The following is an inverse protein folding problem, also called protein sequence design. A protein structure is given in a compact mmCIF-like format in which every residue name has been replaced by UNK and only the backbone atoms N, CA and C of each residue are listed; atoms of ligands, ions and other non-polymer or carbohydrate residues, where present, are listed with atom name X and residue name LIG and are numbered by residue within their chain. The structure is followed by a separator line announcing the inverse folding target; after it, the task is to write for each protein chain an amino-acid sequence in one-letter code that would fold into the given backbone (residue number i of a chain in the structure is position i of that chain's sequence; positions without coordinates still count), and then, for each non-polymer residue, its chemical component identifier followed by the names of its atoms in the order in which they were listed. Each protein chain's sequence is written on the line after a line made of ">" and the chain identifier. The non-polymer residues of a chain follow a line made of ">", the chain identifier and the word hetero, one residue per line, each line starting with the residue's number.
data_IF_503308949448
#
_entry.id   IF_503308949448
#
_cell.length_a   1.000
_cell.length_b   1.000
_cell.length_c   1.000
_cell.angle_alpha   90.00
_cell.angle_beta   90.00
_cell.angle_gamma   90.00
#
_symmetry.space_group_name_H-M   'P 1'
#
loop_
_entity.id
_entity.type
_entity.pdbx_description
1 polymer ?
#
# COMPACT_ATOMS: atom_id res chain seq x y z
N UNK A 1 -24.18 10.29 -7.68
CA UNK A 1 -23.20 10.46 -7.04
C UNK A 1 -22.19 10.51 -7.52
N UNK A 2 -20.84 11.91 -7.84
CA UNK A 2 -20.21 11.90 -8.30
C UNK A 2 -18.60 11.13 -8.11
N UNK A 3 -18.19 9.77 -8.46
CA UNK A 3 -17.14 9.55 -8.37
C UNK A 3 -15.80 10.86 -8.60
N UNK A 4 -15.27 11.48 -7.92
CA UNK A 4 -13.85 12.43 -8.39
C UNK A 4 -12.71 11.84 -8.08
N UNK A 5 -12.06 11.24 -9.62
CA UNK A 5 -11.04 10.54 -9.31
C UNK A 5 -9.97 12.03 -9.05
N UNK A 6 -9.11 11.59 -7.92
CA UNK A 6 -7.45 12.47 -7.73
C UNK A 6 -6.81 12.39 -8.94
N UNK A 7 -6.46 13.63 -9.39
CA UNK A 7 -5.11 13.79 -9.80
C UNK A 7 -3.95 13.40 -9.55
N UNK A 8 -3.36 12.49 -9.43
CA UNK A 8 -1.98 11.92 -9.32
C UNK A 8 -0.86 12.93 -10.02
N UNK A 9 0.36 13.06 -9.63
CA UNK A 9 1.15 13.51 -10.06
C UNK A 9 1.62 12.03 -11.13
N UNK A 10 2.38 12.84 -12.55
CA UNK A 10 2.51 12.30 -13.32
C UNK A 10 4.09 11.63 -13.62
N UNK A 11 3.99 10.88 -12.31
CA UNK A 11 5.12 10.02 -12.06
C UNK A 11 5.18 9.06 -12.42
N UNK A 12 6.32 7.42 -12.87
CA UNK A 12 5.76 6.33 -13.04
C UNK A 12 5.47 5.37 -11.76
N UNK A 13 5.63 5.68 -10.48
CA UNK A 13 5.21 5.42 -9.26
C UNK A 13 3.65 5.34 -9.44
N UNK A 14 3.03 6.19 -10.44
CA UNK A 14 1.44 6.21 -10.16
C UNK A 14 1.26 5.45 -11.14
N UNK A 15 1.58 4.77 -12.26
CA UNK A 15 1.19 4.24 -13.10
C UNK A 15 0.82 2.56 -12.85
N UNK A 16 -0.14 1.86 -13.77
CA UNK A 16 -0.74 0.63 -13.21
C UNK A 16 0.36 -0.19 -14.16
N UNK A 17 1.43 0.18 -14.59
CA UNK A 17 2.52 -1.01 -15.01
C UNK A 17 3.16 -0.70 -14.05
N UNK A 18 3.61 -0.18 -12.55
CA UNK A 18 4.53 0.06 -12.31
C UNK A 18 4.34 -1.32 -10.93
N UNK A 19 5.30 -1.73 -11.19
CA UNK A 19 5.84 -2.86 -10.02
C UNK A 19 6.91 -3.09 -8.70
N UNK A 20 7.05 -2.76 -7.78
CA UNK A 20 7.65 -2.94 -6.52
C UNK A 20 8.91 -3.46 -6.63
N UNK A 21 10.05 -3.39 -6.86
CA UNK A 21 11.47 -4.18 -6.87
C UNK A 21 11.47 -5.27 -5.99
N UNK A 22 10.84 -5.28 -4.83
CA UNK A 22 11.10 -5.76 -3.45
C UNK A 22 9.69 -5.84 -2.85
N UNK A 23 9.58 -7.32 -1.72
CA UNK A 23 8.47 -6.56 -0.59
C UNK A 23 8.97 -5.77 0.54
N UNK A 24 8.23 -4.55 0.12
CA UNK A 24 8.36 -3.65 1.27
C UNK A 24 7.95 -2.09 1.22
N UNK A 25 8.80 -0.97 1.67
CA UNK A 25 8.70 0.19 1.13
C UNK A 25 9.66 0.69 0.45
N UNK A 26 9.87 0.58 -0.70
CA UNK A 26 10.47 0.80 -1.92
C UNK A 26 9.80 1.87 -2.87
N UNK A 27 10.55 2.35 -3.20
CA UNK A 27 10.36 3.82 -4.35
C UNK A 27 11.11 2.96 -5.46
N UNK A 28 12.11 2.19 -5.80
CA UNK A 28 12.36 1.60 -6.65
C UNK A 28 11.48 0.50 -7.35
N UNK A 29 11.11 0.15 -8.81
CA UNK A 29 10.22 -0.77 -9.27
C UNK A 29 10.61 -1.04 -10.65
N UNK A 30 10.02 -1.93 -11.13
CA UNK A 30 9.89 -2.36 -12.62
C UNK A 30 8.92 -1.79 -13.53
N UNK A 31 8.99 -1.88 -14.74
CA UNK A 31 7.64 -1.88 -15.61
C UNK A 31 7.29 -3.43 -15.97
N UNK A 32 5.90 -3.54 -15.93
CA UNK A 32 5.38 -4.79 -16.22
C UNK A 32 5.00 -5.23 -17.75
N UNK A 33 5.01 -3.71 -18.23
CA UNK A 33 4.91 -3.63 -19.97
C UNK A 33 6.11 -3.70 -20.60
N UNK A 34 6.78 -4.28 -19.95
CA UNK A 34 8.27 -4.92 -20.38
C UNK A 34 8.33 -5.92 -20.66
N UNK A 35 8.61 -6.43 -22.04
CA UNK A 35 8.16 -7.88 -22.22
C UNK A 35 9.40 -9.00 -21.90
N UNK A 36 10.53 -8.33 -21.29
CA UNK A 36 11.21 -9.39 -20.27
C UNK A 36 10.39 -9.72 -19.23
N UNK A 37 9.66 -9.31 -18.67
CA UNK A 37 8.64 -9.91 -17.76
C UNK A 37 7.63 -10.34 -17.75
N UNK A 38 6.92 -11.10 -19.19
CA UNK A 38 5.66 -11.41 -19.72
C UNK A 38 6.30 -13.01 -19.03
N UNK A 39 7.47 -13.57 -19.10
CA UNK A 39 7.44 -15.26 -18.62
C UNK A 39 7.69 -15.02 -16.96
N UNK A 40 7.57 -14.44 -16.77
CA UNK A 40 7.43 -14.08 -15.02
C UNK A 40 6.25 -13.42 -14.17
N UNK A 41 5.33 -13.24 -14.90
CA UNK A 41 4.12 -11.86 -14.73
C UNK A 41 3.67 -13.05 -13.44
N UNK A 42 2.88 -14.42 -13.88
CA UNK A 42 2.25 -15.33 -13.26
C UNK A 42 3.37 -15.40 -11.47
N UNK A 43 4.49 -16.00 -11.91
CA UNK A 43 5.43 -15.43 -10.62
C UNK A 43 5.25 -14.76 -9.31
N UNK A 44 5.74 -13.19 -10.97
CA UNK A 44 5.54 -12.36 -9.70
C UNK A 44 3.98 -11.15 -8.76
N UNK A 45 2.98 -11.51 -9.94
CA UNK A 45 1.36 -11.16 -9.39
C UNK A 45 0.93 -12.01 -8.56
N UNK A 46 1.14 -13.47 -8.49
CA UNK A 46 0.23 -14.36 -7.92
C UNK A 46 0.79 -14.60 -6.70
N UNK A 47 1.79 -15.28 -6.87
CA UNK A 47 2.93 -15.68 -5.95
C UNK A 47 3.95 -14.57 -5.11
N UNK A 48 3.89 -12.89 -5.65
CA UNK A 48 4.94 -12.64 -5.41
C UNK A 48 6.47 -12.77 -5.09
N UNK A 49 6.85 -13.87 -6.02
CA UNK A 49 7.89 -14.58 -6.07
C UNK A 49 8.74 -13.75 -6.80
N UNK A 50 10.07 -12.76 -6.41
CA UNK A 50 10.99 -11.51 -6.90
C UNK A 50 12.23 -12.53 -7.73
N UNK A 51 12.51 -14.08 -6.42
CA UNK A 51 13.47 -15.13 -7.07
C UNK A 51 13.64 -14.96 -8.41
N UNK A 52 12.32 -15.51 -8.78
CA UNK A 52 12.66 -16.43 -10.11
C UNK A 52 13.63 -15.62 -11.12
N UNK A 53 13.25 -14.08 -10.93
CA UNK A 53 14.14 -12.89 -12.04
C UNK A 53 14.76 -11.76 -11.59
N UNK A 54 15.18 -12.05 -10.09
CA UNK A 54 15.88 -11.11 -9.58
C UNK A 54 17.05 -10.35 -9.95
N UNK A 55 17.86 -11.30 -10.85
CA UNK A 55 18.83 -10.86 -11.95
C UNK A 55 18.27 -9.69 -12.73
N UNK A 56 17.42 -10.16 -13.54
CA UNK A 56 16.31 -8.70 -13.97
C UNK A 56 15.79 -7.41 -13.15
N UNK A 57 15.51 -7.96 -12.34
CA UNK A 57 15.20 -6.80 -11.73
C UNK A 57 16.29 -6.03 -11.11
N UNK A 58 17.36 -6.44 -10.35
CA UNK A 58 18.35 -5.26 -10.44
C UNK A 58 18.77 -4.79 -11.38
N UNK A 59 18.58 -5.29 -12.72
CA UNK A 59 19.29 -3.99 -13.51
C UNK A 59 18.40 -3.45 -14.46
N UNK A 60 16.99 -3.84 -14.55
CA UNK A 60 16.35 -2.75 -14.72
C UNK A 60 15.36 -1.98 -13.85
N UNK A 61 15.68 -2.48 -12.29
CA UNK A 61 14.41 -1.27 -11.59
C UNK A 61 15.20 -0.29 -12.29
N UNK A 62 13.94 0.53 -11.75
CA UNK A 62 14.35 2.23 -11.66
C UNK A 62 13.39 2.83 -10.23
N UNK A 63 13.70 4.69 -10.09
CA UNK A 63 13.17 5.04 -9.39
C UNK A 63 11.59 5.55 -9.71
N UNK A 64 10.48 5.38 -9.19
CA UNK A 64 9.59 5.39 -9.75
C UNK A 64 9.13 6.79 -9.06
N UNK A 65 9.43 7.68 -8.87
CA UNK A 65 9.01 8.93 -8.85
C UNK A 65 9.92 9.87 -10.05
N UNK A 66 10.46 9.27 -10.91
CA UNK A 66 11.01 9.29 -12.26
C UNK A 66 9.94 10.30 -13.30
N UNK A 67 9.78 10.93 -14.26
CA UNK A 67 9.20 11.30 -15.06
C UNK A 67 8.44 10.20 -15.33
N UNK A 68 6.81 10.17 -15.72
CA UNK A 68 6.64 9.65 -16.44
C UNK A 68 6.46 9.19 -17.88
N UNK A 69 6.21 8.08 -18.74
CA UNK A 69 6.99 7.89 -20.02
C UNK A 69 5.71 7.99 -20.65
N UNK A 70 5.60 8.15 -22.18
CA UNK A 70 4.46 7.80 -22.89
C UNK A 70 4.06 6.91 -23.01
N UNK A 71 4.02 5.71 -22.67
CA UNK A 71 3.11 4.96 -22.21
C UNK A 71 2.54 5.01 -20.68
N UNK A 72 2.40 5.98 -20.08
CA UNK A 72 1.74 6.12 -18.65
C UNK A 72 0.34 6.02 -18.88
N UNK A 73 0.00 4.82 -17.80
CA UNK A 73 -1.74 4.66 -17.61
C UNK A 73 -1.68 4.98 -16.09
N UNK A 74 -2.49 5.83 -15.68
CA UNK A 74 -2.53 6.45 -13.94
C UNK A 74 -3.13 5.62 -13.50
N UNK A 75 -3.27 5.94 -12.55
CA UNK A 75 -3.92 4.44 -11.31
C UNK A 75 -5.32 5.00 -11.17
N UNK A 76 -5.95 4.75 -11.02
CA UNK A 76 -7.70 5.02 -10.71
C UNK A 76 -7.86 4.61 -9.08
N UNK A 77 -7.25 5.83 -8.73
CA UNK A 77 -7.78 5.98 -7.18
C UNK A 77 -9.09 6.70 -6.98
N UNK A 78 -10.11 5.05 -6.70
CA UNK A 78 -11.81 5.35 -6.68
C UNK A 78 -11.58 6.17 -5.12
N UNK A 79 -11.24 7.26 -4.75
CA UNK A 79 -11.95 7.96 -3.56
C UNK A 79 -13.90 7.52 -3.49
N UNK A 80 -13.93 6.78 -2.75
CA UNK A 80 -14.89 6.48 -1.99
C UNK A 80 -15.38 7.45 -0.95
N UNK A 81 -15.59 8.27 -0.58
CA UNK A 81 -16.65 8.94 0.61
C UNK A 81 -16.38 7.34 1.50
N UNK A 82 -15.51 7.12 2.26
CA UNK A 82 -15.80 6.19 3.59
C UNK A 82 -16.24 6.88 4.17
N UNK A 83 -17.44 7.08 4.76
CA UNK A 83 -18.07 7.86 5.79
C UNK A 83 -17.39 7.42 7.08
N UNK A 84 -16.15 7.65 7.36
CA UNK A 84 -15.73 7.76 8.74
C UNK A 84 -16.63 8.54 9.49
N UNK A 85 -17.09 7.94 10.52
CA UNK A 85 -18.39 8.53 11.46
C UNK A 85 -17.77 10.26 12.05
N UNK A 86 -18.59 10.86 12.13
CA UNK A 86 -18.26 12.53 12.17
C UNK A 86 -17.30 13.03 13.17
N UNK A 87 -16.89 11.93 13.83
CA UNK A 87 -16.21 12.81 15.41
C UNK A 87 -14.60 12.74 14.84
N UNK A 88 -14.07 12.58 13.47
CA UNK A 88 -12.85 12.83 14.11
C UNK A 88 -12.64 13.81 12.93
N UNK A 89 -12.96 14.78 13.08
CA UNK A 89 -13.26 16.18 12.02
C UNK A 89 -12.33 17.51 13.00
N UNK A 90 -11.70 16.49 13.56
CA UNK A 90 -10.57 18.02 14.41
C UNK A 90 -8.99 17.37 13.95
N UNK A 91 -8.62 16.81 12.80
CA UNK A 91 -7.40 16.96 12.63
C UNK A 91 -7.35 18.21 11.16
N UNK A 92 -6.45 19.31 12.00
CA UNK A 92 -6.08 20.13 11.02
C UNK A 92 -5.38 20.01 9.88
N UNK A 93 -6.04 21.29 8.81
CA UNK A 93 -5.07 20.89 7.10
C UNK A 93 -3.28 21.61 7.88
N UNK A 94 -2.82 20.98 7.37
CA UNK A 94 -1.72 20.53 6.85
C UNK A 94 -0.80 19.49 7.20
N UNK A 95 -0.55 18.50 7.92
CA UNK A 95 0.76 17.95 7.91
C UNK A 95 0.56 16.43 7.11
N UNK A 96 1.59 16.23 6.14
CA UNK A 96 2.09 14.84 5.07
C UNK A 96 1.65 13.40 6.19
N UNK A 97 0.49 12.73 5.66
CA UNK A 97 0.11 11.78 6.44
C UNK A 97 1.76 10.99 6.25
N UNK A 98 2.08 10.91 7.28
CA UNK A 98 3.58 9.64 7.44
C UNK A 98 2.73 8.45 7.89
N UNK A 99 2.55 7.40 7.38
CA UNK A 99 2.52 5.77 7.50
C UNK A 99 2.38 5.33 8.12
N UNK A 100 3.57 5.66 9.05
CA UNK A 100 3.65 5.47 10.65
C UNK A 100 2.52 6.05 11.55
N UNK A 101 1.70 7.27 11.45
CA UNK A 101 0.71 7.57 12.09
C UNK A 101 -0.60 6.56 12.14
N UNK A 102 -0.85 6.19 10.67
CA UNK A 102 -2.07 5.36 10.37
C UNK A 102 -1.88 3.64 10.90
N UNK A 103 -0.56 3.17 11.39
CA UNK A 103 -0.25 2.47 12.32
C UNK A 103 -0.67 2.54 13.51
N UNK A 104 -0.37 3.94 13.64
CA UNK A 104 -0.58 3.92 15.55
C UNK A 104 -1.86 4.47 15.93
N UNK A 105 -2.71 4.90 14.87
CA UNK A 105 -4.40 5.34 15.22
C UNK A 105 -4.89 3.89 15.35
N UNK A 106 -4.70 2.81 14.58
CA UNK A 106 -4.69 1.72 14.30
C UNK A 106 -4.93 0.94 16.04
N UNK A 107 -3.51 1.24 16.54
CA UNK A 107 -3.04 0.13 17.48
C UNK A 107 -3.84 1.19 18.58
N UNK A 108 -3.75 2.21 18.55
CA UNK A 108 -4.73 3.19 19.81
C UNK A 108 -6.21 3.05 19.50
N UNK A 109 -6.83 2.84 18.71
CA UNK A 109 -8.28 2.01 18.68
C UNK A 109 -8.00 0.86 19.56
N UNK A 110 -7.45 0.26 19.10
CA UNK A 110 -7.36 -1.37 19.72
C UNK A 110 -6.80 -1.31 21.27
N UNK A 111 -5.96 -0.31 21.79
CA UNK A 111 -6.17 -0.07 23.10
C UNK A 111 -7.24 0.41 23.59
N UNK A 112 -7.96 1.08 23.21
CA UNK A 112 -9.18 1.89 23.52
C UNK A 112 -10.67 0.65 24.15
N UNK A 113 -10.18 -0.05 23.26
CA UNK A 113 -11.59 -1.25 23.06
C UNK A 113 -10.84 -2.31 24.19
N UNK A 114 -9.72 -2.34 24.52
CA UNK A 114 -8.99 -2.88 25.29
C UNK A 114 -9.32 -2.86 27.28
N UNK A 115 -9.35 -1.41 27.06
CA UNK A 115 -9.46 -0.52 28.01
C UNK A 115 -10.89 -0.13 28.76
N UNK A 116 -12.03 -0.89 27.67
CA UNK A 116 -13.44 -0.85 28.22
C UNK A 116 -13.54 -2.19 29.13
N UNK A 117 -13.92 -1.77 29.92
CA UNK A 117 -14.04 -2.94 31.49
C UNK A 117 -14.97 -4.28 31.42
N UNK A 118 -15.80 -4.58 29.81
CA UNK A 118 -16.25 -5.47 29.67
C UNK A 118 -16.17 -6.34 28.53
N UNK A 119 -14.52 -5.78 28.03
CA UNK A 119 -14.10 -6.41 26.85
C UNK A 119 -13.43 -7.73 27.19
N UNK A 120 -13.96 -8.58 26.51
CA UNK A 120 -13.54 -10.01 26.95
C UNK A 120 -12.32 -10.35 27.15
N UNK A 121 -11.69 -10.62 27.81
CA UNK A 121 -10.43 -10.79 28.47
C UNK A 121 -10.08 -12.61 28.01
N UNK A 122 -10.92 -12.91 28.22
CA UNK A 122 -10.64 -14.61 28.20
C UNK A 122 -10.13 -15.29 27.24
N UNK A 123 -10.10 -14.22 25.80
CA UNK A 123 -9.77 -14.41 24.55
C UNK A 123 -8.21 -14.81 24.61
N UNK A 124 -7.40 -14.17 25.54
CA UNK A 124 -5.91 -14.77 25.87
C UNK A 124 -5.53 -15.33 26.48
N UNK A 125 -6.27 -16.12 27.32
CA UNK A 125 -6.22 -16.86 28.61
C UNK A 125 -6.42 -18.16 27.67
N UNK A 126 -6.38 -18.70 26.81
CA UNK A 126 -6.32 -20.17 26.03
C UNK A 126 -5.17 -19.66 24.74
N UNK A 127 -4.41 -18.50 24.28
CA UNK A 127 -3.24 -18.30 23.89
C UNK A 127 -2.25 -18.22 24.69
N UNK A 128 -2.45 -17.99 25.63
CA UNK A 128 -1.19 -18.07 26.52
C UNK A 128 -0.83 -19.70 27.69
N UNK A 129 -2.11 -20.18 27.87
CA UNK A 129 -2.07 -21.81 28.66
C UNK A 129 -1.99 -22.68 27.79
N UNK A 130 -1.67 -22.52 26.23
CA UNK A 130 -1.47 -23.49 25.09
C UNK A 130 0.43 -23.53 25.32
N UNK A 131 1.14 -23.62 26.02
CA UNK A 131 2.57 -24.41 26.62
C UNK A 131 2.10 -25.89 26.46
#
# INVERSE_FOLDING_TARGET
>A
MAQKAEELDRVCFNCNSFFPAETGWTAEGICLNDSVFEPYMDELLENLNYDCCKELIEKLKFDGNREACEHFDPVEVISSEIDFPEEEQELSEGDEINISSSQELLWRRELKKMADPDYPLESYTKLLSSK
#
